data_IF_071473684428
#
_entry.id   IF_071473684428
#
_cell.length_a   1.000
_cell.length_b   1.000
_cell.length_c   1.000
_cell.angle_alpha   90.00
_cell.angle_beta   90.00
_cell.angle_gamma   90.00
#
_symmetry.space_group_name_H-M   'P 1'
#
loop_
_entity.id
_entity.type
_entity.pdbx_description
1 polymer ?
#
# COMPACT_ATOMS: atom_id res chain seq x y z
N UNK A 1 -0.35 -11.31 -24.57
CA UNK A 1 0.22 -10.34 -23.10
C UNK A 1 -0.58 -10.32 -21.96
N UNK A 2 0.10 -10.19 -20.78
CA UNK A 2 -0.38 -10.35 -19.71
C UNK A 2 0.95 -9.79 -18.51
N UNK A 3 -0.13 -9.22 -17.09
CA UNK A 3 0.76 -8.91 -16.47
C UNK A 3 1.59 -9.57 -15.74
N UNK A 4 3.19 -10.18 -15.35
CA UNK A 4 3.85 -10.42 -14.57
C UNK A 4 4.42 -9.45 -14.06
N UNK A 5 4.14 -9.13 -12.56
CA UNK A 5 4.50 -7.77 -11.93
C UNK A 5 5.20 -8.08 -10.79
N UNK A 6 6.03 -9.28 -10.95
CA UNK A 6 7.04 -9.77 -9.38
C UNK A 6 8.11 -11.05 -10.04
N UNK A 7 9.13 -11.26 -9.47
CA UNK A 7 9.86 -12.58 -9.44
C UNK A 7 8.76 -13.77 -9.11
N UNK A 8 7.74 -13.50 -8.55
CA UNK A 8 7.08 -14.70 -8.32
C UNK A 8 6.00 -15.12 -9.65
N UNK A 9 5.09 -13.42 -10.21
CA UNK A 9 4.77 -14.23 -11.39
C UNK A 9 6.03 -14.70 -12.31
N UNK A 10 7.46 -14.42 -12.70
CA UNK A 10 8.02 -15.12 -13.01
C UNK A 10 8.45 -16.45 -13.05
N UNK A 11 8.72 -16.86 -11.73
CA UNK A 11 8.78 -18.20 -11.72
C UNK A 11 7.21 -19.35 -11.86
N UNK A 12 6.29 -18.46 -12.00
CA UNK A 12 4.93 -19.34 -12.24
C UNK A 12 4.75 -19.26 -14.04
N UNK A 13 5.41 -18.41 -14.59
CA UNK A 13 4.45 -17.79 -15.89
C UNK A 13 5.91 -17.78 -17.01
N UNK A 14 7.04 -17.10 -16.59
CA UNK A 14 8.48 -17.58 -17.30
C UNK A 14 8.40 -18.50 -18.26
N UNK A 15 8.15 -19.77 -18.32
CA UNK A 15 8.27 -20.08 -19.48
C UNK A 15 7.70 -20.33 -20.55
N UNK A 16 6.73 -19.64 -20.66
CA UNK A 16 5.14 -18.60 -21.22
C UNK A 16 5.64 -17.60 -21.40
N UNK A 17 6.83 -17.13 -21.11
CA UNK A 17 7.13 -15.40 -21.49
C UNK A 17 7.97 -15.62 -22.61
N UNK A 18 7.61 -14.85 -23.85
CA UNK A 18 8.62 -14.39 -25.09
C UNK A 18 9.69 -13.79 -24.19
N UNK A 19 10.88 -14.01 -24.85
CA UNK A 19 12.38 -13.44 -24.78
C UNK A 19 12.31 -12.07 -25.32
N UNK A 20 12.54 -11.21 -24.49
CA UNK A 20 12.53 -9.41 -24.95
C UNK A 20 14.04 -8.95 -25.64
N UNK A 21 14.72 -10.04 -25.24
CA UNK A 21 16.27 -9.53 -25.53
C UNK A 21 16.49 -9.32 -26.74
N UNK A 22 17.40 -7.91 -26.90
CA UNK A 22 16.95 -6.90 -28.04
C UNK A 22 16.15 -6.97 -28.87
N UNK A 23 14.88 -6.74 -28.34
CA UNK A 23 13.90 -6.18 -29.07
C UNK A 23 14.13 -4.53 -28.89
N UNK A 24 13.34 -4.16 -30.04
CA UNK A 24 12.70 -2.58 -30.63
C UNK A 24 12.21 -1.86 -28.99
N UNK A 25 11.10 -3.08 -28.60
CA UNK A 25 10.39 -2.35 -27.09
C UNK A 25 11.49 -2.03 -25.92
N UNK A 26 12.66 -3.21 -26.20
CA UNK A 26 13.33 -2.91 -25.01
C UNK A 26 14.21 -2.01 -25.21
N UNK A 27 14.50 -1.84 -26.26
CA UNK A 27 15.51 -0.45 -26.35
C UNK A 27 15.02 0.84 -26.39
N UNK A 28 13.52 0.93 -26.13
CA UNK A 28 12.72 2.06 -25.80
C UNK A 28 12.65 2.79 -25.03
N UNK A 29 13.03 1.44 -23.30
CA UNK A 29 12.84 1.32 -22.59
C UNK A 29 13.75 2.47 -21.55
N UNK A 30 13.05 3.53 -21.12
CA UNK A 30 14.45 4.57 -20.24
C UNK A 30 15.26 3.90 -19.16
N UNK A 31 14.74 3.26 -18.82
CA UNK A 31 15.27 2.20 -17.88
C UNK A 31 15.28 0.80 -17.52
N UNK A 32 16.20 0.10 -17.09
CA UNK A 32 15.77 -1.74 -16.78
C UNK A 32 15.86 -2.00 -15.45
N UNK A 33 15.12 -1.35 -14.74
CA UNK A 33 15.06 -1.40 -13.35
C UNK A 33 13.94 -1.83 -12.40
N UNK A 34 12.92 -2.58 -13.67
CA UNK A 34 12.12 -2.95 -13.50
C UNK A 34 11.38 -3.93 -14.24
N UNK A 35 12.78 -4.01 -15.26
CA UNK A 35 12.47 -5.39 -15.70
C UNK A 35 12.70 -6.48 -15.27
N UNK A 36 11.66 -7.76 -15.22
CA UNK A 36 12.22 -9.09 -14.93
C UNK A 36 13.04 -10.22 -15.61
N UNK A 37 14.02 -10.44 -15.29
CA UNK A 37 14.85 -11.40 -16.22
C UNK A 37 14.77 -13.02 -15.58
N UNK A 38 15.19 -14.04 -16.27
CA UNK A 38 15.35 -14.79 -15.89
C UNK A 38 16.81 -15.50 -15.85
N UNK A 39 17.12 -16.63 -15.20
CA UNK A 39 18.40 -17.45 -14.29
C UNK A 39 19.24 -17.45 -15.85
N UNK A 40 18.59 -17.14 -16.96
CA UNK A 40 19.85 -17.19 -18.02
C UNK A 40 20.10 -15.47 -18.17
N UNK A 41 19.31 -14.61 -17.83
CA UNK A 41 19.95 -13.24 -18.22
C UNK A 41 18.68 -12.51 -18.96
N UNK A 42 17.85 -13.41 -19.95
CA UNK A 42 16.90 -13.10 -20.64
C UNK A 42 16.05 -12.55 -20.05
N UNK A 43 15.43 -11.29 -20.83
CA UNK A 43 14.81 -10.22 -20.28
C UNK A 43 12.97 -10.95 -20.64
N UNK A 44 12.16 -11.41 -19.42
CA UNK A 44 11.17 -12.07 -19.81
C UNK A 44 9.69 -11.28 -19.55
N UNK A 45 9.81 -9.89 -19.07
CA UNK A 45 8.95 -8.81 -18.97
C UNK A 45 9.60 -7.73 -18.53
N UNK A 46 8.84 -6.50 -18.88
CA UNK A 46 9.15 -5.20 -18.75
C UNK A 46 8.47 -3.98 -18.04
N UNK A 47 8.61 -3.27 -17.16
CA UNK A 47 8.47 -2.48 -16.03
C UNK A 47 7.65 -1.45 -17.31
N UNK A 48 6.01 -1.21 -17.45
CA UNK A 48 5.54 -0.43 -17.83
C UNK A 48 5.03 1.05 -16.79
N UNK A 49 4.92 0.89 -16.18
CA UNK A 49 4.93 1.82 -15.05
C UNK A 49 5.20 1.16 -13.57
N UNK A 50 5.18 2.20 -12.66
CA UNK A 50 5.64 1.50 -11.36
C UNK A 50 4.56 2.72 -10.70
N UNK A 51 4.57 2.04 -9.14
CA UNK A 51 3.79 2.54 -8.18
C UNK A 51 4.39 2.87 -6.97
N UNK A 52 3.40 4.08 -6.32
CA UNK A 52 3.86 4.48 -5.10
C UNK A 52 3.22 4.17 -3.84
N UNK A 53 3.45 3.86 -2.56
CA UNK A 53 2.63 3.46 -1.94
C UNK A 53 2.52 4.99 -1.15
N UNK A 54 0.84 5.36 -0.32
CA UNK A 54 0.94 6.46 0.41
C UNK A 54 -1.03 6.77 0.80
N UNK A 55 -0.62 7.56 1.32
CA UNK A 55 -2.19 8.32 2.11
C UNK A 55 -2.68 9.06 0.88
N UNK A 56 -3.81 9.25 0.38
CA UNK A 56 -4.48 10.08 -0.41
C UNK A 56 -5.38 11.05 0.38
N UNK A 57 -4.43 12.29 0.64
CA UNK A 57 -5.36 13.17 1.82
C UNK A 57 -6.31 14.22 0.88
N UNK A 58 -7.26 14.45 1.55
CA UNK A 58 -8.00 15.42 1.38
C UNK A 58 -8.02 17.00 1.76
N UNK A 59 -7.10 17.57 1.76
CA UNK A 59 -6.80 18.75 2.03
C UNK A 59 -7.57 20.13 2.66
N UNK A 60 -9.01 19.90 1.79
CA UNK A 60 -9.99 20.90 2.01
C UNK A 60 -10.90 20.21 3.57
N UNK A 61 -11.11 18.57 3.50
CA UNK A 61 -11.04 18.34 5.04
C UNK A 61 -9.94 18.45 5.98
N UNK A 62 -9.16 18.23 5.77
CA UNK A 62 -7.99 18.49 6.95
C UNK A 62 -7.67 19.77 7.11
N UNK A 63 -7.96 20.95 6.56
CA UNK A 63 -8.18 22.38 6.89
C UNK A 63 -9.11 22.60 7.99
N UNK A 64 -10.19 21.81 7.33
CA UNK A 64 -11.90 22.19 8.34
C UNK A 64 -11.58 21.04 9.53
N UNK A 65 -10.83 20.36 10.09
CA UNK A 65 -10.50 19.50 11.07
C UNK A 65 -9.76 20.49 11.56
N UNK A 66 -8.71 21.76 11.32
CA UNK A 66 -7.76 22.47 11.75
C UNK A 66 -6.27 22.12 11.69
N UNK A 67 -5.75 21.19 10.48
CA UNK A 67 -4.82 20.80 10.13
C UNK A 67 -4.15 21.07 8.85
N UNK A 68 -3.16 21.30 8.77
CA UNK A 68 -2.68 21.46 7.16
C UNK A 68 -1.39 20.31 7.29
N UNK A 69 -1.16 19.88 5.67
CA UNK A 69 -0.42 19.22 5.19
C UNK A 69 1.01 18.89 6.05
N UNK A 70 1.58 19.93 6.17
CA UNK A 70 3.06 20.08 7.12
C UNK A 70 2.72 19.95 8.52
N UNK A 71 2.01 19.61 8.94
CA UNK A 71 1.48 19.85 10.55
C UNK A 71 2.13 18.00 10.68
N UNK A 72 1.54 17.22 9.44
CA UNK A 72 1.81 15.75 9.43
C UNK A 72 2.92 15.34 8.97
N UNK A 73 3.82 15.29 10.09
CA UNK A 73 5.70 15.25 9.47
C UNK A 73 6.16 14.04 9.74
N UNK A 74 5.77 12.66 10.40
CA UNK A 74 5.90 11.55 11.01
C UNK A 74 4.39 10.84 11.67
N UNK A 75 4.75 9.69 11.85
CA UNK A 75 3.60 8.71 12.42
C UNK A 75 3.25 9.13 13.87
N UNK A 76 3.90 9.31 14.91
CA UNK A 76 3.12 10.46 15.94
C UNK A 76 2.11 11.36 15.53
N UNK A 77 2.29 12.46 14.83
CA UNK A 77 2.06 13.47 14.43
C UNK A 77 0.40 13.19 13.69
N UNK A 78 1.05 12.20 12.55
CA UNK A 78 -0.36 11.29 12.02
C UNK A 78 -1.16 10.71 12.78
N UNK A 79 -0.99 9.76 13.98
CA UNK A 79 -1.62 9.50 14.75
C UNK A 79 -2.11 10.25 15.39
N UNK A 80 -1.87 11.59 16.10
CA UNK A 80 -2.32 12.68 17.34
C UNK A 80 -3.27 13.05 16.40
N UNK A 81 -3.22 13.81 14.94
CA UNK A 81 -4.32 14.23 13.67
C UNK A 81 -5.47 13.47 13.67
N UNK A 82 -5.26 11.85 13.43
CA UNK A 82 -5.95 10.46 12.73
C UNK A 82 -7.31 10.98 14.36
N UNK A 83 -6.42 10.70 15.51
CA UNK A 83 -7.06 10.18 16.44
C UNK A 83 -8.39 11.35 17.45
N UNK A 84 -7.83 13.11 16.97
CA UNK A 84 -8.31 13.80 16.84
C UNK A 84 -10.04 13.93 15.99
N UNK A 85 -9.28 13.96 14.77
CA UNK A 85 -10.68 13.77 13.70
C UNK A 85 -11.55 12.84 14.07
N UNK A 86 -10.86 11.65 14.43
CA UNK A 86 -11.65 10.57 14.88
C UNK A 86 -13.19 10.87 15.67
N UNK A 87 -11.90 11.55 16.97
CA UNK A 87 -13.01 11.58 18.57
C UNK A 87 -14.02 13.06 18.08
N UNK A 88 -13.77 13.55 17.00
CA UNK A 88 -14.99 14.99 16.50
C UNK A 88 -15.18 14.49 15.47
N UNK A 89 -15.85 13.18 14.96
CA UNK A 89 -16.40 12.83 13.53
C UNK A 89 -17.23 13.18 13.72
N UNK A 90 -18.17 13.34 14.66
CA UNK A 90 -19.68 13.66 14.69
C UNK A 90 -19.85 15.35 14.58
N UNK A 91 -19.17 15.99 15.05
CA UNK A 91 -19.29 17.27 14.98
C UNK A 91 -18.89 17.37 13.51
N UNK A 92 -17.17 16.93 12.88
CA UNK A 92 -17.01 17.70 11.15
C UNK A 92 -17.78 16.93 10.26
N UNK A 93 -18.64 16.14 10.33
CA UNK A 93 -19.44 15.68 9.90
C UNK A 93 -18.38 13.99 8.91
N UNK A 94 -17.61 14.11 9.06
CA UNK A 94 -16.14 13.07 8.64
C UNK A 94 -15.58 12.04 9.47
N UNK A 95 -14.64 11.15 9.26
CA UNK A 95 -13.84 10.82 9.94
C UNK A 95 -12.54 10.81 9.42
N UNK A 96 -11.68 9.95 10.32
CA UNK A 96 -10.09 10.30 9.75
C UNK A 96 -9.69 9.51 8.68
N UNK A 97 -10.10 8.41 8.27
CA UNK A 97 -9.98 7.51 7.05
C UNK A 97 -10.98 7.07 6.59
N UNK A 98 -11.46 6.81 5.78
CA UNK A 98 -12.37 6.03 4.69
C UNK A 98 -12.46 4.91 5.05
N UNK A 99 -13.56 4.13 5.07
CA UNK A 99 -13.53 2.69 5.60
C UNK A 99 -13.29 1.59 4.53
N UNK A 100 -11.95 1.81 3.80
CA UNK A 100 -11.40 0.94 3.01
C UNK A 100 -11.44 -0.37 3.16
N UNK A 101 -11.98 -1.22 2.61
CA UNK A 101 -12.28 -2.59 2.96
C UNK A 101 -10.68 -3.68 3.45
N UNK A 102 -11.51 -4.20 4.04
CA UNK A 102 -10.86 -5.59 5.27
C UNK A 102 -11.48 -6.74 4.24
N UNK A 103 -12.54 -6.83 3.47
CA UNK A 103 -12.97 -7.52 2.72
C UNK A 103 -11.58 -8.14 1.39
N UNK A 104 -12.42 -9.62 0.81
CA UNK A 104 -11.51 -10.04 0.56
C UNK A 104 -10.92 -9.65 -1.12
N UNK A 105 -11.94 -8.97 -1.72
CA UNK A 105 -11.04 -8.22 -2.61
C UNK A 105 -10.38 -6.57 -2.91
N UNK A 106 -10.48 -5.75 -1.73
CA UNK A 106 -9.95 -4.79 -1.60
C UNK A 106 -8.67 -5.29 -0.04
N UNK A 107 -8.87 -5.89 0.52
CA UNK A 107 -7.82 -5.58 2.27
C UNK A 107 -6.22 -5.62 1.69
N UNK A 108 -6.22 -6.07 0.15
CA UNK A 108 -4.50 -5.97 -0.20
C UNK A 108 -4.22 -4.53 -0.37
N UNK A 109 -4.77 -3.58 -0.90
CA UNK A 109 -4.74 -2.08 -0.68
C UNK A 109 -3.69 -1.53 0.23
N UNK A 110 -4.97 -2.07 1.90
CA UNK A 110 -3.78 -1.48 2.72
C UNK A 110 -3.06 -2.66 3.52
N UNK A 111 -3.24 -4.41 3.37
CA UNK A 111 -2.38 -5.21 4.44
C UNK A 111 -1.31 -5.02 3.42
N UNK A 112 -1.00 -5.60 1.82
CA UNK A 112 -0.36 -5.95 1.34
C UNK A 112 0.96 -4.40 1.15
N UNK A 113 0.27 -3.29 1.45
CA UNK A 113 1.31 -1.88 1.09
C UNK A 113 1.34 -1.37 2.26
N UNK A 114 0.99 -0.60 3.06
CA UNK A 114 1.07 0.20 4.32
C UNK A 114 1.41 -0.67 5.37
N UNK A 115 0.59 -1.59 5.78
CA UNK A 115 0.76 -2.40 6.87
C UNK A 115 1.92 -3.55 6.18
N UNK A 116 2.39 -4.09 5.58
CA UNK A 116 3.65 -4.11 5.37
C UNK A 116 5.38 -3.77 5.30
N UNK A 117 5.01 -2.64 5.36
CA UNK A 117 6.44 -1.37 5.66
C UNK A 117 7.16 -2.27 6.81
N UNK A 118 6.89 -2.72 7.53
CA UNK A 118 7.55 -2.76 8.89
C UNK A 118 8.22 -4.28 8.39
N UNK A 119 7.84 -5.01 7.65
CA UNK A 119 8.11 -6.94 7.54
C UNK A 119 9.56 -6.23 6.33
N UNK A 120 9.32 -5.21 5.06
CA UNK A 120 10.32 -4.49 4.26
C UNK A 120 11.52 -3.89 5.46
N UNK A 121 11.16 -2.91 6.30
CA UNK A 121 12.43 -3.06 7.09
C UNK A 121 13.02 -3.70 7.96
N UNK A 122 12.38 -4.79 8.43
CA UNK A 122 13.02 -6.34 8.79
C UNK A 122 13.95 -7.31 7.90
N UNK A 123 13.43 -6.83 6.84
CA UNK A 123 14.60 -7.25 5.59
C UNK A 123 15.52 -7.06 4.87
N UNK A 124 15.23 -5.60 5.18
CA UNK A 124 16.27 -4.64 4.48
C UNK A 124 17.72 -4.84 5.66
N UNK A 125 16.63 -4.65 7.41
CA UNK A 125 17.89 -4.78 8.14
C UNK A 125 18.65 -5.87 8.46
N UNK A 126 18.37 -6.95 8.35
CA UNK A 126 18.72 -8.23 8.50
C UNK A 126 19.18 -8.83 7.38
N UNK A 127 19.21 -8.16 6.23
CA UNK A 127 19.90 -8.06 4.90
C UNK A 127 19.40 -9.62 4.47
N UNK A 128 17.95 -9.92 4.40
CA UNK A 128 17.36 -10.90 3.33
C UNK A 128 17.05 -10.74 2.07
N UNK A 129 17.42 -11.56 1.41
CA UNK A 129 17.63 -11.61 -0.12
C UNK A 129 16.88 -12.56 -0.49
N UNK A 130 16.23 -13.67 -0.23
CA UNK A 130 15.26 -14.54 -0.38
C UNK A 130 14.12 -14.77 0.63
N UNK A 131 13.21 -15.43 0.05
CA UNK A 131 11.99 -15.07 0.99
C UNK A 131 12.58 -15.80 1.98
N UNK A 132 12.10 -15.64 3.07
CA UNK A 132 12.64 -16.31 4.42
C UNK A 132 11.42 -17.31 4.60
N UNK A 133 11.67 -18.93 5.76
CA UNK A 133 10.83 -19.23 5.83
C UNK A 133 9.86 -18.53 7.19
N UNK A 134 10.64 -17.88 8.07
CA UNK A 134 10.40 -17.18 9.07
C UNK A 134 10.65 -15.31 9.20
N UNK A 135 9.85 -14.95 10.02
CA UNK A 135 9.90 -13.40 10.49
C UNK A 135 10.92 -13.27 11.78
N UNK A 136 11.34 -12.58 12.41
CA UNK A 136 12.04 -11.99 13.58
C UNK A 136 11.09 -11.59 14.65
N UNK A 137 9.99 -10.49 13.77
CA UNK A 137 9.09 -9.85 14.50
C UNK A 137 9.73 -8.75 15.17
N UNK A 138 11.24 -7.81 14.61
CA UNK A 138 11.94 -6.79 14.99
C UNK A 138 11.02 -5.58 14.81
N UNK A 139 9.48 -5.32 13.98
CA UNK A 139 9.20 -4.54 13.52
C UNK A 139 7.46 -4.94 14.43
N UNK A 140 7.13 -5.50 14.85
CA UNK A 140 5.57 -6.31 15.11
C UNK A 140 4.98 -4.74 15.68
N UNK A 141 5.75 -4.08 16.84
CA UNK A 141 5.21 -2.93 17.57
C UNK A 141 4.55 -2.13 16.14
N UNK A 142 5.33 -1.55 15.63
CA UNK A 142 5.18 -0.79 14.61
C UNK A 142 4.29 -1.85 13.62
N UNK A 143 4.08 -2.63 13.16
CA UNK A 143 2.78 -3.66 12.44
C UNK A 143 1.53 -3.58 12.82
N UNK A 144 1.24 -3.40 14.36
CA UNK A 144 0.36 -3.40 14.84
C UNK A 144 0.12 -1.33 15.31
N UNK A 145 0.95 -0.93 14.95
CA UNK A 145 0.67 0.67 15.74
C UNK A 145 -0.35 1.00 14.06
N UNK A 146 0.46 0.29 13.14
CA UNK A 146 -0.28 0.99 11.47
C UNK A 146 -1.57 0.45 11.53
N UNK A 147 -1.76 -1.05 12.04
CA UNK A 147 -3.41 -1.47 11.89
C UNK A 147 -4.12 -0.94 12.52
N UNK A 148 -3.36 -0.56 14.03
CA UNK A 148 -4.50 0.18 15.32
C UNK A 148 -4.86 1.57 14.66
N UNK A 149 -4.36 2.31 13.73
CA UNK A 149 -4.22 3.50 13.41
C UNK A 149 -5.26 3.14 12.61
N UNK A 150 -5.46 2.84 11.38
CA UNK A 150 -6.40 3.02 10.45
C UNK A 150 -7.75 1.88 11.28
N UNK A 151 -7.67 0.65 12.04
CA UNK A 151 -8.74 -0.07 12.38
C UNK A 151 -9.79 1.07 13.06
N UNK A 152 -8.80 1.89 14.36
CA UNK A 152 -9.43 2.36 15.14
C UNK A 152 -10.03 4.22 14.81
N UNK A 153 -9.56 4.26 13.99
CA UNK A 153 -10.00 5.67 13.18
C UNK A 153 -10.40 6.03 11.54
N UNK A 154 -11.00 4.75 11.58
CA UNK A 154 -12.27 4.77 10.47
C UNK A 154 -13.38 5.04 10.52
N UNK A 155 -14.30 5.26 9.60
CA UNK A 155 -15.84 5.85 9.40
C UNK A 155 -16.28 4.41 9.96
N UNK A 156 -15.87 3.55 9.65
CA UNK A 156 -16.87 1.90 9.85
C UNK A 156 -16.32 1.94 10.83
N UNK A 157 -17.16 0.77 12.01
CA UNK A 157 -16.50 0.17 13.34
C UNK A 157 -16.05 -0.86 13.05
N UNK A 158 -14.99 -0.99 14.00
CA UNK A 158 -13.70 -2.58 13.66
C UNK A 158 -14.30 -3.77 13.20
N UNK A 159 -15.30 -4.12 13.70
CA UNK A 159 -16.18 -5.33 13.10
C UNK A 159 -16.75 -5.21 11.62
N UNK A 160 -17.58 -3.85 11.59
CA UNK A 160 -17.69 -3.73 9.78
C UNK A 160 -16.50 -3.81 8.83
N UNK A 161 -15.28 -3.35 9.31
CA UNK A 161 -14.46 -3.35 8.20
C UNK A 161 -14.25 -4.62 7.19
N UNK A 162 -14.43 -5.57 7.49
CA UNK A 162 -14.28 -7.03 7.03
C UNK A 162 -15.44 -7.22 5.87
N UNK A 163 -16.47 -5.91 6.23
CA UNK A 163 -17.52 -6.23 5.06
C UNK A 163 -17.10 -5.11 4.26
N UNK A 164 -17.01 -4.33 4.39
CA UNK A 164 -16.39 -2.90 3.24
C UNK A 164 -15.72 -2.89 2.35
N UNK A 165 -15.99 -2.67 1.37
CA UNK A 165 -15.27 -2.86 -0.01
C UNK A 165 -14.66 -1.54 -0.76
N UNK A 166 -13.74 -1.91 -1.76
CA UNK A 166 -13.05 -0.88 -1.85
C UNK A 166 -14.28 0.63 -2.57
N UNK A 167 -15.08 0.19 -3.22
CA UNK A 167 -16.04 1.02 -3.49
C UNK A 167 -16.76 2.10 -2.80
N UNK A 168 -16.87 1.69 -1.50
CA UNK A 168 -17.17 1.86 -0.18
C UNK A 168 -16.62 2.80 0.14
N UNK A 169 -15.18 2.83 0.61
CA UNK A 169 -14.02 3.60 0.90
C UNK A 169 -14.08 4.96 -0.32
N UNK A 170 -13.96 4.69 -1.83
CA UNK A 170 -14.23 5.43 -2.70
C UNK A 170 -15.36 6.47 -2.66
N UNK A 171 -16.74 6.07 -2.74
CA UNK A 171 -18.03 6.18 -2.45
C UNK A 171 -17.76 7.91 -1.23
N UNK A 172 -17.40 6.97 0.32
CA UNK A 172 -16.99 7.81 1.33
C UNK A 172 -15.98 8.94 1.17
N UNK A 173 -14.82 8.90 0.52
CA UNK A 173 -13.99 9.74 -0.27
C UNK A 173 -14.20 10.98 -0.85
N UNK A 174 -14.88 10.43 -1.66
CA UNK A 174 -15.44 11.42 -2.72
C UNK A 174 -16.78 11.89 -2.30
N UNK A 175 -17.32 11.47 -1.68
CA UNK A 175 -18.72 12.64 -0.99
C UNK A 175 -18.12 13.04 0.87
N UNK A 176 -16.74 13.17 1.50
CA UNK A 176 -16.03 13.88 2.02
C UNK A 176 -16.71 13.60 3.98
N UNK A 177 -17.27 12.00 3.51
CA UNK A 177 -17.64 11.79 4.45
C UNK A 177 -16.09 10.56 5.24
#
# INVERSE_FOLDING_TARGET
LFQCGNAQGLLDWGDYCLDLTGTDVLGEMTTSDFNLTDETGAVKAIGYCYEAFGIIVNKALLAKAGYELSDITNFATLKAAAEDIHARAGDLGFDAFASSGLDGSSSWRFSGHLANMPLYYEFRDDGVTEQPETITGAYLDNYRAIWDLYINNSSASPTSLTTATGDMSQAEFGTGK
#
